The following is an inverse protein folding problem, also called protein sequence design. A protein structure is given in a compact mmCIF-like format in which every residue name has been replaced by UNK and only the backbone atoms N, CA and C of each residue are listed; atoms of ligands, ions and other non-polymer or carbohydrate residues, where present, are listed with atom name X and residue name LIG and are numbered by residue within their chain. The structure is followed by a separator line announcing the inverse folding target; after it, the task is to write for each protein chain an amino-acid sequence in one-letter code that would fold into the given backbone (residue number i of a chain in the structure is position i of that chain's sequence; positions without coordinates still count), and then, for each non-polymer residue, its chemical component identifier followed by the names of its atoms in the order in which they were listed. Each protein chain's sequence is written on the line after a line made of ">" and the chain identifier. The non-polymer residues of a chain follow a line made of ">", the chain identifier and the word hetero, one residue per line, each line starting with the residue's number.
data_IF_874818237914
#
_entry.id   IF_874818237914
#
_cell.length_a   1.000
_cell.length_b   1.000
_cell.length_c   1.000
_cell.angle_alpha   90.00
_cell.angle_beta   90.00
_cell.angle_gamma   90.00
#
_symmetry.space_group_name_H-M   'P 1'
#
loop_
_entity.id
_entity.type
_entity.pdbx_description
1 polymer ?
#
# COMPACT_ATOMS: atom_id res chain seq x y z
N UNK A 1 6.55 20.98 24.56
CA UNK A 1 7.92 20.98 23.19
C UNK A 1 7.91 19.18 23.66
N UNK A 2 7.47 18.73 21.89
CA UNK A 2 7.59 17.65 21.30
C UNK A 2 9.27 16.91 21.59
N UNK A 3 9.54 16.24 22.18
CA UNK A 3 11.19 15.98 22.47
C UNK A 3 11.38 15.63 20.78
N UNK A 4 12.58 15.52 20.52
CA UNK A 4 13.10 15.14 18.78
C UNK A 4 13.46 13.82 18.83
N UNK A 5 12.83 13.10 18.03
CA UNK A 5 12.80 11.76 17.92
C UNK A 5 14.13 10.78 18.31
N UNK A 6 14.33 9.97 18.84
CA UNK A 6 15.38 9.67 19.23
C UNK A 6 15.42 7.92 18.84
N UNK A 7 16.59 7.69 17.74
CA UNK A 7 16.96 6.09 17.14
C UNK A 7 17.42 5.19 18.64
N UNK A 8 16.31 4.11 18.20
CA UNK A 8 16.80 3.37 19.18
C UNK A 8 17.49 2.41 18.87
N UNK A 9 17.41 1.74 17.33
CA UNK A 9 18.30 1.14 16.61
C UNK A 9 18.52 1.25 14.92
N UNK A 10 19.25 1.09 14.51
CA UNK A 10 19.53 1.72 12.96
C UNK A 10 20.53 0.41 12.07
N UNK A 11 20.34 0.68 10.83
CA UNK A 11 20.88 -0.18 9.88
C UNK A 11 22.11 0.50 9.57
N UNK A 12 23.53 -0.13 9.61
CA UNK A 12 24.86 0.90 9.57
C UNK A 12 25.60 0.01 7.83
N UNK A 13 26.61 0.61 8.18
CA UNK A 13 27.63 0.46 7.02
C UNK A 13 27.81 -1.16 7.09
N UNK A 14 27.95 -1.54 8.32
CA UNK A 14 28.41 -2.97 7.97
C UNK A 14 27.31 -4.02 7.55
N UNK A 15 26.19 -3.91 8.15
CA UNK A 15 24.64 -4.49 7.85
C UNK A 15 24.97 -4.44 6.14
N UNK A 16 25.07 -3.14 5.30
CA UNK A 16 24.86 -3.23 3.94
C UNK A 16 25.82 -3.90 3.79
N UNK A 17 27.37 -4.12 4.18
CA UNK A 17 28.34 -4.85 3.84
C UNK A 17 27.93 -6.53 3.95
N UNK A 18 27.26 -6.65 4.85
CA UNK A 18 27.06 -8.33 5.10
C UNK A 18 25.76 -8.39 4.27
N UNK A 19 25.27 -7.92 3.71
CA UNK A 19 24.32 -7.59 2.68
C UNK A 19 24.78 -8.68 0.97
N UNK A 20 26.19 -8.34 0.69
CA UNK A 20 26.23 -8.69 -0.37
C UNK A 20 26.61 -7.82 -1.50
N UNK A 21 27.07 -8.26 -2.51
CA UNK A 21 26.88 -7.48 -3.99
C UNK A 21 25.45 -7.56 -4.83
N UNK A 22 25.36 -7.17 -6.08
CA UNK A 22 24.27 -7.67 -6.64
C UNK A 22 22.94 -6.50 -6.85
N UNK A 23 23.20 -5.87 -5.61
CA UNK A 23 21.83 -5.19 -5.28
C UNK A 23 21.28 -4.08 -5.83
N UNK A 24 20.60 -3.33 -6.18
CA UNK A 24 20.05 -1.71 -7.40
C UNK A 24 20.02 -0.81 -5.69
N UNK A 25 19.30 -1.26 -4.54
CA UNK A 25 18.95 -0.71 -3.76
C UNK A 25 19.37 -1.38 -2.17
N UNK A 26 19.74 -0.81 -1.16
CA UNK A 26 20.02 -1.36 -0.33
C UNK A 26 18.78 -0.36 1.01
N UNK A 27 18.22 -1.02 2.05
CA UNK A 27 17.21 -0.57 2.72
C UNK A 27 18.25 -0.01 3.93
N UNK A 28 17.48 1.65 4.51
CA UNK A 28 17.68 1.69 5.49
C UNK A 28 16.97 1.62 6.10
N UNK A 29 16.97 1.61 7.39
CA UNK A 29 15.82 1.27 8.75
C UNK A 29 16.38 1.40 9.95
N UNK A 30 15.35 2.60 10.57
CA UNK A 30 16.07 3.16 11.83
C UNK A 30 14.49 3.02 12.53
N UNK A 31 14.88 2.65 14.14
CA UNK A 31 13.23 2.24 15.27
C UNK A 31 13.63 3.53 15.76
N UNK A 32 12.31 3.29 16.08
CA UNK A 32 11.58 4.77 17.63
C UNK A 32 10.85 4.09 18.22
N UNK A 33 10.68 5.07 19.42
CA UNK A 33 9.58 4.34 20.23
C UNK A 33 8.20 5.45 19.73
N UNK A 34 7.57 4.85 19.39
CA UNK A 34 6.04 5.38 19.33
C UNK A 34 4.86 4.36 20.35
N UNK A 35 3.95 5.02 20.54
CA UNK A 35 2.96 4.18 21.19
C UNK A 35 1.44 4.48 20.66
N UNK A 36 1.42 5.30 19.55
CA UNK A 36 0.06 5.23 19.12
C UNK A 36 0.46 5.66 17.86
N UNK A 37 -0.59 5.63 16.78
CA UNK A 37 -1.19 6.10 15.60
C UNK A 37 -1.43 7.68 15.60
N UNK A 38 -0.99 8.04 14.34
CA UNK A 38 -1.55 9.54 13.66
C UNK A 38 -3.02 9.32 13.82
N UNK A 39 -3.46 10.23 14.52
CA UNK A 39 -5.38 10.74 14.47
C UNK A 39 -5.48 11.22 13.48
N UNK A 40 -4.94 11.76 12.29
CA UNK A 40 -5.39 11.93 10.99
C UNK A 40 -3.95 12.02 10.01
N UNK A 41 -4.41 10.98 9.16
CA UNK A 41 -3.40 10.67 8.41
C UNK A 41 -2.62 11.86 7.29
N UNK A 42 -3.85 13.40 6.79
CA UNK A 42 -3.43 14.07 6.39
C UNK A 42 -2.40 14.95 6.67
N UNK A 43 -2.04 15.05 8.08
CA UNK A 43 -0.79 15.08 8.69
C UNK A 43 0.27 14.67 8.75
N UNK A 44 0.20 13.47 8.23
CA UNK A 44 1.39 12.63 8.09
C UNK A 44 1.86 13.06 6.85
N UNK A 45 0.92 12.56 5.45
CA UNK A 45 1.13 12.57 4.24
C UNK A 45 1.95 13.78 3.73
N UNK A 46 2.63 13.81 2.43
CA UNK A 46 3.41 14.71 1.98
C UNK A 46 3.31 14.64 0.83
N UNK A 47 2.82 13.51 0.08
CA UNK A 47 2.33 13.32 -1.82
C UNK A 47 1.46 13.12 -1.59
N UNK A 48 1.31 13.48 -3.28
CA UNK A 48 0.23 13.06 -3.62
C UNK A 48 -0.52 11.88 -3.59
N UNK A 49 0.35 10.71 -3.91
CA UNK A 49 0.47 9.17 -3.80
C UNK A 49 0.95 8.69 -2.67
N UNK A 50 -0.14 8.80 -1.59
CA UNK A 50 -0.07 7.71 -0.34
C UNK A 50 -0.07 6.58 -0.07
N UNK A 51 -0.62 5.75 0.90
CA UNK A 51 -1.25 4.45 1.29
C UNK A 51 -0.78 4.56 2.85
N UNK A 52 -1.96 3.76 2.78
CA UNK A 52 -2.01 3.21 4.98
C UNK A 52 -2.21 2.10 4.92
N UNK A 53 -1.55 1.21 4.83
CA UNK A 53 -2.05 -0.46 5.13
C UNK A 53 -2.15 -0.96 6.83
N UNK A 54 -3.52 -1.36 7.51
CA UNK A 54 -3.61 -1.72 8.52
C UNK A 54 -3.98 -2.95 8.37
N UNK A 55 -3.90 -3.86 9.70
CA UNK A 55 -3.98 -5.22 10.00
C UNK A 55 -5.08 -5.19 10.48
N UNK A 56 -6.48 -5.26 9.56
CA UNK A 56 -7.34 -5.82 10.36
C UNK A 56 -7.98 -5.22 11.72
N UNK A 57 -8.85 -5.69 12.73
CA UNK A 57 -9.60 -5.62 13.94
C UNK A 57 -8.40 -5.20 14.67
N UNK A 58 -6.99 -5.54 14.55
CA UNK A 58 -6.49 -5.61 15.83
C UNK A 58 -5.25 -4.21 15.59
N UNK A 59 -5.11 -4.08 14.62
CA UNK A 59 -4.55 -2.86 14.33
C UNK A 59 -2.86 -3.00 14.68
N UNK A 60 -2.72 -4.43 14.76
CA UNK A 60 -1.55 -4.61 15.11
C UNK A 60 0.17 -4.41 14.47
N UNK A 61 -0.23 -4.24 13.37
CA UNK A 61 0.52 -3.74 12.21
C UNK A 61 -0.03 -2.59 11.17
N UNK A 62 1.06 -1.78 11.05
CA UNK A 62 0.46 -0.22 10.11
C UNK A 62 1.58 -0.37 9.55
N UNK A 63 1.71 0.06 7.99
CA UNK A 63 2.25 0.10 7.09
C UNK A 63 2.18 1.99 6.46
N UNK A 64 2.50 2.36 6.49
CA UNK A 64 1.97 4.23 6.21
C UNK A 64 3.43 4.95 5.11
N UNK A 65 2.66 5.11 3.70
CA UNK A 65 3.67 5.19 2.39
C UNK A 65 3.57 6.80 2.48
N UNK A 66 3.91 8.01 3.03
CA UNK A 66 4.14 9.30 3.14
C UNK A 66 3.71 9.62 1.75
N UNK A 67 4.97 9.18 1.10
CA UNK A 67 4.99 9.83 -0.12
C UNK A 67 5.33 8.53 -1.73
N UNK A 68 4.74 8.41 -2.58
CA UNK A 68 5.49 7.69 -3.28
C UNK A 68 5.50 8.29 -4.51
N UNK A 69 6.73 7.95 -5.13
CA UNK A 69 6.95 8.95 -5.95
C UNK A 69 6.81 8.72 -7.59
N UNK A 70 6.08 7.57 -7.44
CA UNK A 70 5.11 7.46 -8.59
C UNK A 70 4.26 6.32 -8.22
N UNK A 71 3.25 6.31 -8.92
CA UNK A 71 1.79 5.48 -8.51
C UNK A 71 1.90 5.64 -10.62
N UNK A 72 1.77 4.10 -10.67
CA UNK A 72 0.98 3.89 -12.05
C UNK A 72 -0.22 2.86 -12.32
N UNK A 73 -1.16 3.32 -13.27
CA UNK A 73 -2.31 2.63 -12.88
C UNK A 73 -3.07 2.23 -14.22
N UNK A 74 -3.02 0.81 -14.20
CA UNK A 74 -3.70 0.31 -15.40
C UNK A 74 -5.10 0.02 -15.89
N UNK A 75 -5.43 0.17 -17.01
CA UNK A 75 -7.16 0.39 -16.73
C UNK A 75 -7.44 -0.86 -17.60
N UNK A 76 -8.32 -1.15 -18.10
CA UNK A 76 -9.46 -2.82 -18.54
C UNK A 76 -9.34 -2.26 -20.24
N UNK A 77 -9.24 -1.15 -20.46
CA UNK A 77 -9.64 -0.54 -22.08
C UNK A 77 -8.27 -0.41 -22.49
N UNK A 78 -7.13 -0.54 -21.89
CA UNK A 78 -5.37 -0.76 -22.01
C UNK A 78 -4.87 0.83 -21.57
N UNK A 79 -5.44 1.84 -21.27
CA UNK A 79 -5.34 3.22 -20.66
C UNK A 79 -4.35 2.93 -19.58
N UNK A 80 -2.86 3.61 -19.58
CA UNK A 80 -2.46 3.46 -18.22
C UNK A 80 -1.77 5.07 -18.33
N UNK A 81 -1.97 5.04 -16.90
CA UNK A 81 -1.53 5.95 -15.92
C UNK A 81 -0.22 6.84 -15.58
N UNK A 82 0.60 6.95 -15.32
CA UNK A 82 1.63 7.08 -14.86
C UNK A 82 1.44 8.34 -14.22
N UNK A 83 1.33 8.75 -12.82
CA UNK A 83 1.77 9.54 -12.12
C UNK A 83 2.81 9.63 -11.23
N UNK A 84 3.83 11.11 -11.90
CA UNK A 84 5.34 11.10 -10.86
C UNK A 84 5.14 12.38 -10.23
N UNK A 85 5.52 12.71 -9.18
CA UNK A 85 5.54 13.79 -8.15
C UNK A 85 5.88 14.95 -8.67
N UNK A 86 6.78 15.09 -9.44
CA UNK A 86 6.95 16.09 -10.35
C UNK A 86 5.29 16.47 -11.18
N UNK A 87 4.67 15.93 -11.60
CA UNK A 87 3.61 15.99 -12.60
C UNK A 87 3.76 15.34 -13.75
N UNK A 88 4.93 14.63 -14.27
CA UNK A 88 4.89 13.94 -15.21
C UNK A 88 3.95 12.99 -15.55
N UNK A 89 3.39 12.72 -16.55
CA UNK A 89 2.37 11.99 -17.31
C UNK A 89 3.42 11.11 -18.36
N UNK A 90 3.19 9.61 -18.47
CA UNK A 90 4.09 9.33 -19.26
C UNK A 90 2.80 7.77 -19.90
N UNK A 91 2.57 8.15 -20.43
CA UNK A 91 2.02 7.11 -21.75
C UNK A 91 2.48 5.08 -21.81
N UNK A 92 2.16 4.47 -21.78
CA UNK A 92 2.87 3.37 -21.60
C UNK A 92 1.78 2.28 -22.30
N UNK A 93 2.05 1.48 -23.15
CA UNK A 93 1.18 0.17 -23.47
C UNK A 93 1.53 -0.88 -22.90
N UNK A 94 2.89 -0.99 -21.63
CA UNK A 94 3.20 -2.34 -20.95
C UNK A 94 1.72 -2.56 -20.45
N UNK A 95 2.21 -4.35 -20.11
CA UNK A 95 0.59 -4.49 -19.25
C UNK A 95 1.51 -4.69 -17.90
N UNK A 96 0.24 -4.72 -16.76
CA UNK A 96 0.56 -4.65 -15.37
C UNK A 96 1.95 -5.72 -15.14
N UNK A 97 1.34 -7.17 -15.20
CA UNK A 97 2.57 -7.89 -14.99
C UNK A 97 3.78 -7.60 -15.75
N UNK A 98 3.99 -7.32 -17.13
CA UNK A 98 5.29 -6.99 -17.29
C UNK A 98 5.90 -6.11 -16.66
N UNK A 99 5.05 -4.87 -16.53
CA UNK A 99 5.68 -3.51 -16.13
C UNK A 99 6.20 -4.48 -14.09
N UNK A 100 5.33 -5.40 -13.53
CA UNK A 100 5.82 -5.69 -12.54
C UNK A 100 7.35 -6.14 -12.25
N UNK A 101 7.48 -7.17 -13.68
CA UNK A 101 8.66 -7.88 -13.77
C UNK A 101 10.03 -7.22 -13.58
N UNK A 102 9.33 -6.05 -14.83
CA UNK A 102 10.32 -4.89 -14.79
C UNK A 102 10.91 -4.30 -13.89
N UNK A 103 9.98 -3.94 -12.99
CA UNK A 103 10.18 -3.57 -11.50
C UNK A 103 11.14 -3.73 -10.99
N UNK A 104 10.91 -5.57 -10.46
CA UNK A 104 11.05 -6.17 -9.89
C UNK A 104 12.49 -6.46 -10.68
N UNK A 105 13.22 -6.36 -12.11
CA UNK A 105 14.69 -6.45 -11.99
C UNK A 105 15.63 -5.22 -11.92
N UNK A 106 14.48 -4.20 -11.54
CA UNK A 106 15.21 -3.03 -11.67
C UNK A 106 15.15 -2.43 -10.20
N UNK A 107 14.44 -2.77 -9.51
CA UNK A 107 14.41 -2.19 -8.03
C UNK A 107 14.56 -4.09 -7.28
N UNK A 108 16.16 -3.77 -6.91
CA UNK A 108 16.65 -5.36 -5.96
C UNK A 108 17.20 -5.32 -4.96
N UNK A 109 16.43 -5.14 -3.97
CA UNK A 109 17.12 -4.64 -2.09
C UNK A 109 17.46 -6.12 -1.47
N UNK A 110 18.20 -6.24 -0.60
CA UNK A 110 18.39 -7.77 0.61
C UNK A 110 17.19 -7.55 1.38
N UNK A 111 16.90 -8.49 1.81
CA UNK A 111 15.92 -8.34 2.90
C UNK A 111 16.88 -8.39 4.61
N UNK A 112 17.23 -7.63 5.14
CA UNK A 112 17.91 -7.69 6.90
C UNK A 112 16.68 -8.39 7.53
N UNK A 113 17.50 -9.18 8.36
CA UNK A 113 16.89 -10.20 9.46
C UNK A 113 17.21 -8.95 10.92
N UNK A 114 15.54 -9.61 11.39
CA UNK A 114 15.68 -8.64 12.43
C UNK A 114 14.60 -7.26 12.37
N UNK A 115 14.62 -7.36 11.05
CA UNK A 115 13.74 -5.98 10.83
C UNK A 115 12.40 -6.49 10.51
N UNK A 116 11.21 -5.26 10.50
CA UNK A 116 9.90 -5.46 9.71
C UNK A 116 9.32 -6.78 8.48
N UNK A 117 8.69 -7.08 8.46
CA UNK A 117 9.05 -7.80 6.93
C UNK A 117 8.47 -6.59 5.54
N UNK A 118 8.07 -5.54 5.77
CA UNK A 118 8.20 -4.86 4.44
C UNK A 118 9.75 -3.77 5.08
N UNK A 119 10.39 -3.29 4.05
CA UNK A 119 11.55 -2.67 3.81
C UNK A 119 11.79 -1.85 2.61
N UNK A 120 10.31 -1.69 2.30
CA UNK A 120 10.42 -0.73 0.83
C UNK A 120 9.74 -1.71 -0.14
N UNK A 121 9.58 -0.80 -1.42
CA UNK A 121 9.17 -2.22 -2.49
C UNK A 121 7.96 -1.38 -3.10
N UNK A 122 7.17 -1.93 -3.62
CA UNK A 122 5.73 -2.08 -4.40
C UNK A 122 4.80 -2.01 -3.53
N UNK A 123 3.89 -1.23 -3.52
CA UNK A 123 2.92 -1.43 -3.16
C UNK A 123 1.50 -1.94 -4.04
N UNK A 124 0.91 -2.82 -4.55
CA UNK A 124 0.04 -3.04 -5.10
C UNK A 124 -1.35 -3.66 -5.16
N UNK A 125 -2.51 -2.98 -5.88
CA UNK A 125 -3.70 -3.33 -5.94
C UNK A 125 -3.95 -3.90 -7.21
N UNK A 126 -4.45 -5.19 -7.14
CA UNK A 126 -4.49 -5.91 -8.13
C UNK A 126 -6.22 -6.12 -7.89
N UNK A 127 -6.88 -5.77 -9.11
CA UNK A 127 -8.46 -6.14 -9.40
C UNK A 127 -8.52 -7.42 -9.45
N UNK A 128 -9.34 -7.82 -9.59
CA UNK A 128 -9.89 -9.62 -9.52
C UNK A 128 -9.88 -9.48 -11.45
N UNK A 129 -10.31 -8.64 -12.37
CA UNK A 129 -10.42 -8.62 -13.19
C UNK A 129 -9.10 -8.98 -14.51
N UNK A 130 -7.51 -8.69 -13.29
CA UNK A 130 -6.53 -9.11 -14.09
C UNK A 130 -5.97 -10.61 -14.18
N UNK A 131 -6.92 -11.46 -13.71
CA UNK A 131 -6.92 -12.92 -13.98
C UNK A 131 -7.36 -13.09 -15.25
N UNK A 132 -8.04 -12.47 -16.33
CA UNK A 132 -8.23 -12.27 -17.55
C UNK A 132 -7.06 -12.37 -18.57
N UNK A 133 -5.66 -11.84 -18.16
CA UNK A 133 -4.38 -11.35 -18.36
C UNK A 133 -3.53 -12.86 -17.42
N UNK A 134 -3.90 -13.47 -16.74
CA UNK A 134 -2.98 -14.32 -16.55
C UNK A 134 -4.32 -16.13 -17.08
N UNK A 135 -5.16 -16.03 -17.18
CA UNK A 135 -6.08 -17.37 -18.03
C UNK A 135 -6.81 -17.13 -18.85
N UNK A 136 -7.55 -17.44 -19.65
CA UNK A 136 -8.61 -17.20 -20.59
C UNK A 136 -9.85 -17.57 -19.81
N UNK A 137 -10.20 -16.82 -18.68
CA UNK A 137 -11.68 -17.00 -18.07
C UNK A 137 -12.36 -15.81 -18.53
N UNK A 138 -13.99 -16.17 -18.60
CA UNK A 138 -14.87 -15.14 -18.83
C UNK A 138 -15.06 -14.25 -17.97
N UNK A 139 -14.73 -12.98 -18.14
CA UNK A 139 -15.45 -11.71 -17.57
C UNK A 139 -16.43 -11.10 -17.38
N UNK A 140 -16.60 -10.94 -16.66
CA UNK A 140 -17.96 -9.47 -16.74
C UNK A 140 -17.49 -8.13 -17.28
N UNK A 141 -18.10 -7.50 -18.21
CA UNK A 141 -17.06 -6.23 -18.61
C UNK A 141 -16.49 -5.22 -17.43
N UNK A 142 -15.51 -4.83 -17.57
CA UNK A 142 -14.77 -4.08 -16.35
C UNK A 142 -15.58 -2.92 -16.13
N UNK A 143 -15.34 -1.89 -15.14
CA UNK A 143 -15.85 -0.84 -15.40
C UNK A 143 -14.34 -0.31 -15.72
N UNK A 144 -14.35 0.51 -16.65
CA UNK A 144 -13.20 1.50 -16.88
C UNK A 144 -12.94 2.64 -16.39
N UNK A 145 -13.70 2.81 -15.41
CA UNK A 145 -13.28 4.18 -14.05
C UNK A 145 -12.30 3.13 -13.22
N UNK A 146 -12.61 1.77 -13.15
CA UNK A 146 -11.52 1.61 -11.96
C UNK A 146 -10.63 0.89 -12.23
N UNK A 147 -9.49 1.20 -11.58
CA UNK A 147 -7.81 0.39 -12.45
C UNK A 147 -7.92 -1.03 -12.20
N UNK A 148 -7.40 -1.49 -13.22
CA UNK A 148 -6.88 -3.09 -12.95
C UNK A 148 -6.22 -3.51 -12.79
N UNK A 149 -5.09 -2.54 -12.03
CA UNK A 149 -3.79 -2.60 -11.06
C UNK A 149 -3.82 -1.41 -11.04
N UNK A 150 -3.00 -1.14 -9.66
CA UNK A 150 -2.55 0.51 -9.21
C UNK A 150 -0.96 -0.78 -8.95
N UNK A 151 -0.11 0.54 -8.92
CA UNK A 151 1.00 -0.02 -8.46
C UNK A 151 1.84 1.59 -7.49
N UNK A 152 2.18 1.63 -6.31
CA UNK A 152 2.86 2.79 -5.81
C UNK A 152 4.27 2.53 -5.32
N UNK A 153 5.60 2.87 -5.97
CA UNK A 153 6.86 3.02 -5.54
C UNK A 153 6.71 3.23 -4.38
N UNK A 154 7.05 2.23 -3.04
CA UNK A 154 7.16 2.76 -1.31
C UNK A 154 8.93 2.97 -0.99
N UNK A 155 9.67 3.98 -1.83
CA UNK A 155 10.93 4.12 -1.13
C UNK A 155 11.07 4.02 0.14
N UNK A 156 9.86 4.72 0.87
CA UNK A 156 9.87 5.50 1.74
C UNK A 156 8.51 4.86 2.65
N UNK A 157 8.89 4.56 3.45
CA UNK A 157 8.16 3.76 4.65
C UNK A 157 7.59 4.12 5.83
N UNK A 158 6.43 3.72 6.85
CA UNK A 158 6.96 3.79 7.94
C UNK A 158 6.25 2.68 8.40
N UNK A 159 6.85 1.83 9.52
CA UNK A 159 5.95 0.50 9.94
C UNK A 159 5.85 0.48 11.14
N UNK A 160 4.76 0.77 11.86
CA UNK A 160 4.35 0.40 12.98
C UNK A 160 4.07 -0.91 14.00
N UNK A 161 4.46 -1.18 14.44
CA UNK A 161 3.97 -1.98 15.76
C UNK A 161 3.49 -1.47 16.65
N UNK A 162 2.12 -1.89 17.30
CA UNK A 162 1.18 -1.51 18.37
C UNK A 162 1.77 -2.68 19.37
N UNK A 163 1.89 -3.94 19.24
CA UNK A 163 2.34 -4.86 20.29
C UNK A 163 3.99 -4.39 20.61
N UNK A 164 4.53 -3.91 19.82
CA UNK A 164 5.90 -3.43 20.55
C UNK A 164 6.07 -1.99 21.04
N UNK A 165 4.87 -1.09 20.87
CA UNK A 165 5.11 0.34 20.30
C UNK A 165 6.50 0.60 19.77
N UNK A 166 6.78 0.19 19.37
CA UNK A 166 7.65 0.62 17.71
C UNK A 166 7.14 1.26 16.17
N UNK A 167 7.87 2.31 15.66
CA UNK A 167 7.91 3.00 14.49
C UNK A 167 9.17 2.23 13.92
N UNK A 168 9.40 1.89 13.29
CA UNK A 168 10.40 1.47 12.04
C UNK A 168 9.86 1.97 10.42
N UNK A 169 11.39 3.44 10.35
CA UNK A 169 11.09 4.24 9.54
C UNK A 169 12.60 3.37 8.62
N UNK A 170 11.63 3.48 7.35
CA UNK A 170 12.14 2.55 5.74
C UNK A 170 12.61 3.63 5.02
N UNK A 171 13.62 3.89 4.52
CA UNK A 171 14.32 4.76 3.51
C UNK A 171 14.98 3.29 2.53
N UNK A 172 14.37 2.94 1.06
CA UNK A 172 15.43 2.82 0.48
C UNK A 172 15.77 3.28 -0.62
N UNK A 173 17.51 3.41 -0.56
CA UNK A 173 18.41 4.24 -0.83
C UNK A 173 19.04 3.04 -2.33
N UNK A 174 19.07 3.86 -3.14
CA UNK A 174 19.99 3.61 -5.14
C UNK A 174 21.19 3.46 -4.11
N UNK A 175 22.07 2.01 -4.57
CA UNK A 175 23.42 1.53 -4.20
C UNK A 175 24.33 2.70 -4.89
N UNK A 176 25.22 2.77 -4.28
CA UNK A 176 25.90 4.75 -4.67
C UNK A 176 26.99 4.40 -3.52
N UNK A 177 27.84 5.72 -3.26
CA UNK A 177 28.30 5.77 -2.07
C UNK A 177 27.85 5.78 -0.82
N UNK A 178 28.23 4.23 0.24
CA UNK A 178 27.61 4.00 1.54
C UNK A 178 27.74 5.23 2.71
N UNK A 179 28.75 5.56 2.69
CA UNK A 179 28.62 6.87 3.98
C UNK A 179 27.57 8.00 3.41
N UNK A 180 27.31 8.51 1.78
CA UNK A 180 26.48 9.63 1.76
C UNK A 180 25.57 9.24 1.53
N UNK A 181 24.50 7.89 1.48
CA UNK A 181 23.33 7.32 1.54
C UNK A 181 23.59 6.97 2.83
N UNK A 182 23.77 6.78 3.63
CA UNK A 182 23.20 6.08 5.08
C UNK A 182 23.21 7.55 5.69
N UNK A 183 24.14 8.70 5.49
CA UNK A 183 23.38 10.07 5.97
C UNK A 183 22.55 10.83 5.90
N UNK A 184 21.94 10.34 4.17
CA UNK A 184 20.83 11.23 4.05
C UNK A 184 19.56 10.30 4.32
N UNK A 185 19.76 9.21 4.53
CA UNK A 185 18.85 7.67 4.77
C UNK A 185 18.51 8.32 6.26
N UNK A 186 19.37 8.44 7.24
CA UNK A 186 19.29 8.61 8.46
C UNK A 186 18.66 9.85 8.82
N UNK A 187 19.10 10.95 8.01
CA UNK A 187 18.55 12.29 7.88
C UNK A 187 16.97 12.20 7.62
N UNK A 188 16.92 11.64 6.96
CA UNK A 188 15.57 11.62 6.26
C UNK A 188 14.51 10.48 7.50
N UNK A 189 15.31 9.68 7.55
CA UNK A 189 14.30 9.04 8.60
C UNK A 189 13.87 9.64 10.10
N UNK A 190 14.86 10.16 10.45
CA UNK A 190 14.41 11.60 11.41
C UNK A 190 13.41 12.50 11.11
N UNK A 191 13.27 12.73 10.14
CA UNK A 191 12.24 13.93 9.37
C UNK A 191 10.77 13.24 9.81
N UNK A 192 10.93 11.69 8.91
CA UNK A 192 9.73 11.48 8.99
C UNK A 192 9.07 10.58 10.30
N UNK A 193 9.70 10.26 11.13
CA UNK A 193 9.61 10.31 12.89
C UNK A 193 9.14 11.20 13.83
N UNK A 194 9.70 12.73 13.31
CA UNK A 194 9.40 13.91 13.81
C UNK A 194 7.68 14.38 13.15
N UNK A 195 7.96 14.43 12.13
CA UNK A 195 6.08 14.31 11.29
C UNK A 195 4.98 12.77 11.75
N UNK A 196 5.80 11.61 12.05
CA UNK A 196 4.96 10.90 12.40
C UNK A 196 4.72 11.27 14.08
N UNK A 197 5.28 11.82 14.87
CA UNK A 197 5.26 12.37 15.96
C UNK A 197 4.26 13.41 16.34
N UNK A 198 4.50 14.60 15.37
CA UNK A 198 3.48 15.63 15.23
C UNK A 198 2.10 15.45 14.42
N UNK A 199 2.16 14.51 13.61
CA UNK A 199 1.11 13.64 13.31
C UNK A 199 0.13 13.14 14.27
N UNK A 200 0.86 12.48 15.36
CA UNK A 200 0.06 11.72 16.43
C UNK A 200 -0.47 12.98 17.70
N UNK A 201 0.92 14.28 17.68
CA UNK A 201 -0.01 15.42 18.51
C UNK A 201 -1.64 16.30 18.09
N UNK A 202 -1.72 15.87 16.54
CA UNK A 202 -3.06 16.40 15.89
C UNK A 202 -4.11 16.01 16.87
N UNK A 203 -4.80 16.86 17.61
CA UNK A 203 -6.45 15.96 17.72
C UNK A 203 -7.20 15.77 16.57
N UNK A 204 -7.85 15.14 16.39
CA UNK A 204 -8.99 14.13 15.37
C UNK A 204 -10.15 15.89 15.34
N UNK A 205 -10.13 16.22 14.45
CA UNK A 205 -11.27 16.84 14.08
C UNK A 205 -12.68 15.89 14.58
N UNK A 206 -13.45 16.50 15.52
CA UNK A 206 -14.15 16.29 16.16
C UNK A 206 -15.57 15.93 14.99
N UNK A 207 -15.29 15.18 14.12
CA UNK A 207 -16.31 14.57 12.93
C UNK A 207 -18.11 14.49 13.15
N UNK A 208 -18.92 16.12 12.81
CA UNK A 208 -19.68 16.02 12.99
C UNK A 208 -20.38 14.52 12.85
N UNK A 209 -21.55 14.39 13.68
CA UNK A 209 -22.27 12.57 13.65
C UNK A 209 -22.81 12.33 12.07
N UNK A 210 -22.31 11.59 11.78
CA UNK A 210 -22.48 10.99 10.28
C UNK A 210 -24.01 11.17 10.33
N UNK A 211 -24.16 12.08 9.51
CA UNK A 211 -25.59 11.94 8.36
C UNK A 211 -25.26 10.80 7.75
N UNK A 212 -26.24 9.84 7.89
CA UNK A 212 -26.70 8.84 6.79
C UNK A 212 -27.02 9.76 6.03
N UNK A 213 -26.56 9.46 4.58
CA UNK A 213 -27.65 9.82 3.78
C UNK A 213 -28.78 9.10 3.07
N UNK A 214 -30.10 10.13 3.85
CA UNK A 214 -31.37 9.94 3.05
C UNK A 214 -31.85 9.38 2.13
N UNK A 215 -30.60 8.66 1.00
CA UNK A 215 -30.70 8.54 -0.46
C UNK A 215 -31.27 6.59 -0.40
N UNK A 216 -31.89 6.49 -0.85
CA UNK A 216 -31.76 4.79 -0.78
C UNK A 216 -30.55 4.39 -1.97
N UNK A 217 -30.01 3.23 -1.34
CA UNK A 217 -28.93 2.58 -1.88
C UNK A 217 -29.49 1.48 -3.02
N UNK A 218 -28.85 2.52 -3.69
CA UNK A 218 -29.68 0.93 -5.28
C UNK A 218 -28.72 -0.20 -5.07
N UNK A 219 -29.06 -1.05 -5.01
CA UNK A 219 -28.06 -2.70 -4.88
C UNK A 219 -28.59 -3.73 -6.00
N UNK A 220 -27.61 -4.75 -6.16
CA UNK A 220 -27.60 -5.05 -7.47
C UNK A 220 -28.84 -6.39 -7.21
N UNK A 221 -29.45 -6.56 -5.88
CA UNK A 221 -30.22 -7.84 -5.77
C UNK A 221 -30.98 -6.63 -4.60
N UNK A 222 -32.12 -7.35 -4.63
CA UNK A 222 -33.24 -6.97 -3.50
C UNK A 222 -33.22 -8.44 -2.53
N UNK A 223 -33.57 -8.01 -1.38
CA UNK A 223 -33.45 -9.49 -0.30
C UNK A 223 -34.08 -10.43 -1.08
N UNK A 224 -35.27 -11.27 -1.40
CA UNK A 224 -35.94 -12.24 -2.16
C UNK A 224 -34.77 -12.48 -3.31
N UNK A 225 -34.40 -11.30 -4.30
CA UNK A 225 -33.40 -11.56 -5.34
C UNK A 225 -32.47 -12.31 -5.08
N UNK A 226 -31.59 -11.94 -3.80
CA UNK A 226 -30.47 -12.46 -3.12
C UNK A 226 -30.36 -13.84 -2.63
N UNK A 227 -31.22 -14.36 -1.90
CA UNK A 227 -31.95 -15.34 -1.23
C UNK A 227 -32.42 -16.74 -2.89
N UNK A 228 -33.00 -16.01 -3.88
CA UNK A 228 -33.03 -17.28 -4.88
C UNK A 228 -31.60 -17.73 -5.28
N UNK A 229 -30.94 -16.03 -5.36
CA UNK A 229 -29.50 -16.37 -5.87
C UNK A 229 -28.55 -17.40 -5.33
N UNK A 230 -28.34 -17.49 -3.98
CA UNK A 230 -28.14 -18.06 -2.79
C UNK A 230 -28.73 -19.42 -2.92
N UNK A 231 -29.90 -19.73 -3.17
CA UNK A 231 -30.14 -21.32 -3.18
C UNK A 231 -29.52 -22.08 -4.88
N UNK A 232 -29.80 -20.82 -5.69
CA UNK A 232 -28.90 -20.96 -7.13
C UNK A 232 -27.65 -21.82 -7.19
N UNK A 233 -27.59 -21.00 -6.49
CA UNK A 233 -25.58 -21.18 -5.97
C UNK A 233 -25.73 -22.71 -5.24
N UNK A 234 -26.29 -23.24 -4.15
CA UNK A 234 -26.69 -24.19 -3.65
C UNK A 234 -27.00 -25.28 -4.42
N UNK A 235 -27.91 -25.09 -5.35
CA UNK A 235 -28.00 -26.34 -6.58
C UNK A 235 -26.85 -26.52 -7.64
N UNK A 236 -25.76 -25.65 -8.20
CA UNK A 236 -24.68 -25.79 -8.67
C UNK A 236 -23.70 -26.47 -7.89
N UNK A 237 -23.73 -26.48 -6.62
CA UNK A 237 -22.39 -27.01 -5.86
C UNK A 237 -23.09 -28.20 -5.20
N UNK A 238 -24.57 -28.82 -5.33
CA UNK A 238 -25.10 -30.21 -5.21
C UNK A 238 -24.75 -30.73 -6.75
N UNK A 239 -24.58 -29.91 -7.76
CA UNK A 239 -24.69 -30.73 -9.07
C UNK A 239 -23.02 -30.95 -9.28
N UNK A 240 -22.24 -30.72 -8.47
CA UNK A 240 -20.89 -30.82 -8.77
C UNK A 240 -20.53 -29.33 -9.80
N UNK A 241 -20.99 -28.92 -10.45
CA UNK A 241 -20.65 -27.74 -11.32
C UNK A 241 -19.74 -26.79 -10.68
N UNK A 242 -19.74 -27.08 -9.42
CA UNK A 242 -18.68 -25.79 -8.55
C UNK A 242 -18.83 -26.09 -7.35
N UNK A 243 -17.58 -26.23 -6.12
CA UNK A 243 -17.58 -26.40 -5.31
C UNK A 243 -17.53 -25.18 -4.08
N UNK A 244 -17.48 -24.05 -4.86
CA UNK A 244 -17.71 -23.08 -4.01
C UNK A 244 -18.17 -21.66 -4.83
N UNK A 245 -19.10 -20.82 -3.76
CA UNK A 245 -19.53 -19.17 -4.70
C UNK A 245 -19.42 -18.48 -3.76
N UNK A 246 -18.61 -17.53 -4.10
CA UNK A 246 -18.90 -16.11 -3.51
C UNK A 246 -19.50 -14.96 -4.24
N UNK A 247 -21.32 -15.02 -3.58
CA UNK A 247 -22.00 -14.70 -3.89
C UNK A 247 -21.85 -12.96 -3.47
N UNK A 248 -21.66 -11.80 -4.20
CA UNK A 248 -21.21 -10.44 -3.42
C UNK A 248 -22.85 -9.74 -3.95
N UNK A 249 -23.08 -8.36 -3.45
CA UNK A 249 -23.96 -7.35 -4.16
C UNK A 249 -23.17 -6.30 -4.02
N UNK A 250 -23.64 -5.50 -4.92
CA UNK A 250 -23.42 -4.53 -5.22
C UNK A 250 -24.35 -2.90 -4.78
N UNK A 251 -23.28 -2.29 -4.16
CA UNK A 251 -24.26 -0.77 -3.48
C UNK A 251 -23.34 0.14 -4.08
N UNK A 252 -24.59 1.09 -4.28
CA UNK A 252 -24.18 2.44 -5.23
C UNK A 252 -25.00 3.43 -4.60
N UNK A 253 -24.20 4.10 -4.07
CA UNK A 253 -24.40 5.59 -3.52
C UNK A 253 -24.53 6.75 -4.62
N UNK A 254 -25.36 7.29 -4.80
CA UNK A 254 -25.45 8.29 -5.78
C UNK A 254 -24.26 9.53 -5.76
#
# INVERSE_FOLDING_TARGET
>A
MSDAPVIVAEVTAADWSAAGPGWTHLPYLARFRADRLPASWDAFFTGRHHAVLESGRTASLTIAVPAAPRATLFFADGRVVLHAEDGAHEETTEKPLAYLRRWSREVRAPRLAGWPAFQGGLLALLGYELATQIEPVRSAPADVRVPLAAFLEAYEACVFDAAQQELTVVVLCPVGSPNTALRAARARALELAARWSAACAVTSPTLPPSVVPAHPLAASFDEPGFVRAVARCQEYIAAGDTYQVNLSTRLEVP
#
